data_IF_497940756824
#
_entry.id   IF_497940756824
#
_cell.length_a   1.000
_cell.length_b   1.000
_cell.length_c   1.000
_cell.angle_alpha   90.00
_cell.angle_beta   90.00
_cell.angle_gamma   90.00
#
_symmetry.space_group_name_H-M   'P 1'
#
loop_
_entity.id
_entity.type
_entity.pdbx_description
1 polymer ?
#
# COMPACT_ATOMS: atom_id res chain seq x y z
N UNK A 1 82.91 62.88 68.84
CA UNK A 1 81.80 61.47 68.78
C UNK A 1 80.32 62.32 68.48
N UNK A 2 79.90 63.31 68.86
CA UNK A 2 78.46 63.55 68.78
C UNK A 2 78.04 63.80 67.08
N UNK A 3 78.72 64.15 66.24
CA UNK A 3 78.97 64.10 64.86
C UNK A 3 78.25 62.84 63.94
N UNK A 4 79.00 61.93 64.98
CA UNK A 4 79.17 60.63 64.18
C UNK A 4 77.65 59.91 64.59
N UNK A 5 76.91 60.24 65.67
CA UNK A 5 75.97 59.74 66.41
C UNK A 5 74.76 60.63 65.80
N UNK A 6 75.05 61.57 65.38
CA UNK A 6 73.74 62.76 64.69
C UNK A 6 73.88 61.73 62.58
N UNK A 7 75.23 61.18 62.17
CA UNK A 7 75.04 60.58 60.83
C UNK A 7 74.20 59.35 60.82
N UNK A 8 74.85 58.55 62.22
CA UNK A 8 73.92 57.46 62.19
C UNK A 8 72.35 57.41 62.25
N UNK A 9 71.90 58.54 63.33
CA UNK A 9 70.33 58.94 63.26
C UNK A 9 69.50 59.71 61.43
N UNK A 10 70.39 60.05 61.15
CA UNK A 10 70.40 60.88 59.81
C UNK A 10 70.23 59.88 58.90
N UNK A 11 70.88 58.38 58.62
CA UNK A 11 71.13 57.20 57.88
C UNK A 11 69.67 56.33 58.03
N UNK A 12 69.54 56.34 59.64
CA UNK A 12 68.52 55.24 59.67
C UNK A 12 66.83 55.89 59.40
N UNK A 13 66.73 57.36 59.08
CA UNK A 13 65.77 58.04 59.10
C UNK A 13 65.45 58.06 57.32
N UNK A 14 66.81 57.93 56.87
CA UNK A 14 67.08 57.75 54.86
C UNK A 14 66.01 56.32 54.68
N UNK A 15 65.98 55.29 55.62
CA UNK A 15 65.56 54.07 54.63
C UNK A 15 66.90 53.23 53.75
N UNK A 16 67.80 53.55 54.44
CA UNK A 16 69.17 52.68 53.44
C UNK A 16 69.43 51.50 54.11
N UNK A 17 68.99 51.29 55.88
CA UNK A 17 69.34 50.59 56.56
C UNK A 17 67.98 49.67 57.04
N UNK A 18 67.28 48.86 56.43
CA UNK A 18 66.50 48.30 56.31
C UNK A 18 65.32 47.68 55.22
N UNK A 19 65.62 46.60 55.35
CA UNK A 19 64.82 45.85 54.10
C UNK A 19 63.86 45.60 54.76
N UNK A 20 62.53 46.03 54.55
CA UNK A 20 61.34 45.98 54.64
C UNK A 20 60.96 44.77 53.66
N UNK A 21 60.80 43.75 54.03
CA UNK A 21 60.43 42.70 53.45
C UNK A 21 58.81 43.08 53.07
N UNK A 22 58.59 43.74 52.03
CA UNK A 22 57.21 43.78 51.12
C UNK A 22 56.65 42.50 51.50
N UNK A 23 55.78 42.12 52.50
CA UNK A 23 55.09 40.87 51.96
C UNK A 23 54.70 40.65 50.88
N UNK A 24 54.21 39.42 50.51
CA UNK A 24 53.63 38.96 49.26
C UNK A 24 52.04 39.67 49.30
N UNK A 25 51.05 40.76 48.97
CA UNK A 25 49.97 40.33 49.15
C UNK A 25 49.84 39.57 48.21
N UNK A 26 48.83 38.47 49.38
CA UNK A 26 48.29 37.27 49.12
C UNK A 26 46.60 37.75 48.88
N UNK A 27 46.13 37.95 46.96
CA UNK A 27 44.88 37.84 47.48
C UNK A 27 43.95 36.80 47.96
N UNK A 28 42.76 36.69 48.39
CA UNK A 28 42.36 35.45 49.35
C UNK A 28 41.05 35.48 48.70
N UNK A 29 40.76 34.50 47.83
CA UNK A 29 39.29 34.63 47.35
C UNK A 29 38.23 33.44 48.03
N UNK A 30 36.98 33.98 48.52
CA UNK A 30 36.20 32.75 48.89
C UNK A 30 35.88 31.68 48.08
N UNK A 31 36.40 30.62 48.16
CA UNK A 31 35.61 29.72 47.53
C UNK A 31 33.89 29.62 47.76
N UNK A 32 33.25 29.82 46.79
CA UNK A 32 32.28 29.93 46.80
C UNK A 32 31.53 28.40 45.98
N UNK A 33 30.67 27.84 46.94
CA UNK A 33 30.09 26.39 46.02
C UNK A 33 29.08 26.75 45.48
N UNK A 34 29.03 26.72 44.05
CA UNK A 34 28.18 26.75 43.16
C UNK A 34 27.18 25.21 42.83
N UNK A 35 26.44 25.09 42.36
CA UNK A 35 25.94 24.16 41.55
C UNK A 35 26.13 24.44 39.98
N UNK A 36 26.81 23.77 39.25
CA UNK A 36 26.56 23.80 37.88
C UNK A 36 25.81 22.46 37.21
N UNK A 37 24.74 22.89 36.28
CA UNK A 37 24.10 22.52 35.59
C UNK A 37 24.51 21.86 34.41
N UNK A 38 24.78 20.67 34.34
CA UNK A 38 25.09 20.38 32.95
C UNK A 38 24.04 20.16 32.21
N UNK A 39 23.34 20.63 30.90
CA UNK A 39 22.52 20.72 29.99
C UNK A 39 22.99 19.47 28.87
N UNK A 40 22.68 19.15 28.62
CA UNK A 40 22.94 17.52 27.69
C UNK A 40 21.40 17.56 26.52
N UNK A 41 21.80 18.88 25.35
CA UNK A 41 20.92 18.29 24.82
C UNK A 41 20.91 17.25 23.52
N UNK A 42 19.71 16.37 23.62
CA UNK A 42 19.37 15.16 22.33
C UNK A 42 18.69 14.86 21.74
N UNK A 43 19.15 15.44 20.53
CA UNK A 43 17.51 15.38 19.54
C UNK A 43 17.51 13.72 19.17
N UNK A 44 15.93 13.11 18.81
CA UNK A 44 15.40 12.36 18.26
C UNK A 44 14.27 12.38 17.68
N UNK A 45 14.27 11.26 16.46
CA UNK A 45 12.84 11.47 15.87
C UNK A 45 11.97 10.20 16.23
N UNK A 46 10.65 10.74 16.38
CA UNK A 46 9.64 10.05 16.96
C UNK A 46 9.10 9.35 15.42
N UNK A 47 9.18 8.14 15.35
CA UNK A 47 8.53 7.06 14.10
C UNK A 47 7.35 6.15 14.74
N UNK A 48 6.36 6.37 14.00
CA UNK A 48 5.52 5.04 14.30
C UNK A 48 6.11 3.79 14.15
N UNK A 49 5.47 2.82 15.15
CA UNK A 49 5.71 1.54 15.54
C UNK A 49 5.52 0.39 14.04
N UNK A 50 4.32 1.31 13.30
CA UNK A 50 3.90 0.31 12.05
C UNK A 50 3.59 1.62 11.29
N UNK A 51 3.55 1.64 10.03
CA UNK A 51 3.96 2.67 8.64
C UNK A 51 3.23 1.86 7.78
N UNK A 52 2.05 1.68 7.14
CA UNK A 52 1.39 1.39 5.98
C UNK A 52 1.22 2.40 5.43
N UNK A 53 1.82 2.64 4.12
CA UNK A 53 1.80 3.19 2.60
C UNK A 53 0.77 2.89 2.04
N UNK A 54 0.04 3.07 1.48
CA UNK A 54 -1.51 3.41 0.58
C UNK A 54 -1.07 3.91 -0.98
N UNK A 55 -1.19 3.20 -1.64
CA UNK A 55 -1.07 3.72 -2.67
C UNK A 55 -2.63 3.22 -4.11
N UNK A 56 -2.30 3.74 -5.20
CA UNK A 56 -3.51 3.23 -6.31
C UNK A 56 -3.06 2.60 -6.83
N UNK A 57 -3.98 1.60 -7.08
CA UNK A 57 -3.37 0.26 -7.89
C UNK A 57 -4.20 0.50 -9.15
N UNK A 58 -5.05 1.18 -9.60
CA UNK A 58 -5.53 1.90 -10.68
C UNK A 58 -5.29 3.03 -11.10
N UNK A 59 -5.07 3.81 -12.35
CA UNK A 59 -5.23 4.98 -13.11
C UNK A 59 -6.51 6.12 -13.13
N UNK A 60 -6.85 6.83 -12.41
CA UNK A 60 -7.64 7.73 -12.62
C UNK A 60 -7.58 9.61 -11.92
N UNK A 61 -8.68 9.85 -12.02
CA UNK A 61 -8.81 10.89 -11.39
C UNK A 61 -9.25 10.86 -10.71
N UNK A 62 -8.92 11.26 -8.82
CA UNK A 62 -9.59 11.56 -7.71
C UNK A 62 -10.79 12.30 -7.44
N UNK A 63 -12.13 11.99 -7.45
CA UNK A 63 -13.39 12.86 -7.62
C UNK A 63 -13.60 12.39 -5.88
N UNK A 64 -12.95 12.05 -5.05
CA UNK A 64 -13.65 12.18 -3.55
C UNK A 64 -12.65 11.95 -2.98
N UNK A 65 -11.97 12.80 -1.87
CA UNK A 65 -11.21 12.66 -0.80
C UNK A 65 -11.66 13.06 0.47
N UNK A 66 -11.68 11.96 1.63
CA UNK A 66 -13.03 12.00 2.56
C UNK A 66 -11.67 12.23 3.82
N UNK A 67 -10.25 12.11 3.78
CA UNK A 67 -10.02 12.15 4.69
C UNK A 67 -8.83 13.47 4.54
N UNK A 68 -8.16 13.89 5.80
CA UNK A 68 -7.72 14.88 6.09
C UNK A 68 -6.45 14.43 6.84
N UNK A 69 -4.96 15.33 6.61
CA UNK A 69 -4.17 14.72 7.29
C UNK A 69 -3.97 14.42 9.19
N UNK A 70 -3.91 13.81 9.89
CA UNK A 70 -4.00 14.37 11.24
C UNK A 70 -5.07 13.47 11.77
N UNK A 71 -6.49 13.06 10.65
CA UNK A 71 -7.57 12.11 10.96
C UNK A 71 -7.19 10.83 11.61
N UNK A 72 -8.03 10.36 12.80
CA UNK A 72 -8.53 8.82 12.74
C UNK A 72 -9.20 8.14 11.82
N UNK A 73 -8.75 7.28 11.54
CA UNK A 73 -9.60 6.60 10.49
C UNK A 73 -9.78 4.84 11.30
N UNK A 74 -11.11 4.45 10.49
CA UNK A 74 -11.24 2.78 10.98
C UNK A 74 -11.04 2.28 10.03
N UNK A 75 -10.50 1.02 10.17
CA UNK A 75 -10.78 -0.17 8.97
C UNK A 75 -12.10 -0.38 8.78
N UNK A 76 -12.03 0.14 7.20
CA UNK A 76 -13.37 0.26 5.94
C UNK A 76 -13.56 1.66 6.26
N UNK A 77 -13.20 2.72 6.32
CA UNK A 77 -13.51 3.85 6.25
C UNK A 77 -12.57 3.96 4.83
N UNK A 78 -13.82 4.93 3.81
CA UNK A 78 -13.29 5.32 2.74
C UNK A 78 -12.32 6.24 2.35
N UNK A 79 -11.19 6.03 2.13
CA UNK A 79 -10.13 7.43 2.28
C UNK A 79 -10.13 8.43 0.52
N UNK A 80 -9.88 7.85 -0.43
CA UNK A 80 -10.16 8.35 -1.67
C UNK A 80 -10.95 7.30 -2.69
N UNK A 81 -11.91 7.94 -3.50
CA UNK A 81 -12.41 7.21 -4.64
C UNK A 81 -11.92 7.99 -6.17
N UNK A 82 -11.60 6.96 -6.91
CA UNK A 82 -11.13 7.59 -8.14
C UNK A 82 -12.13 7.01 -9.27
N UNK A 83 -12.12 8.09 -10.28
CA UNK A 83 -13.08 8.00 -11.47
C UNK A 83 -13.56 6.70 -11.90
N UNK A 84 -14.82 6.01 -11.15
CA UNK A 84 -14.88 4.80 -12.10
C UNK A 84 -15.34 4.40 -13.55
N UNK A 85 -15.62 5.63 -14.15
CA UNK A 85 -16.80 5.51 -15.56
C UNK A 85 -15.80 4.93 -16.30
N UNK A 86 -14.52 4.48 -16.55
CA UNK A 86 -14.05 3.78 -17.51
C UNK A 86 -14.20 2.71 -17.27
N UNK A 87 -13.31 1.99 -16.29
CA UNK A 87 -14.01 0.64 -15.25
C UNK A 87 -15.33 -0.25 -15.35
N UNK A 88 -15.71 0.89 -15.44
CA UNK A 88 -17.43 0.61 -15.44
C UNK A 88 -18.23 -0.08 -16.58
N UNK A 89 -17.55 0.76 -17.50
CA UNK A 89 -17.69 0.21 -18.87
C UNK A 89 -16.79 -0.26 -19.50
N UNK A 90 -15.60 -1.05 -19.18
CA UNK A 90 -14.70 -1.97 -18.87
C UNK A 90 -15.87 -3.13 -18.72
N UNK A 91 -16.07 -3.24 -17.41
CA UNK A 91 -17.16 -4.38 -16.54
C UNK A 91 -17.97 -4.38 -17.69
N UNK A 92 -19.16 -3.95 -17.51
CA UNK A 92 -19.83 -3.79 -18.58
C UNK A 92 -19.74 -4.35 -19.97
N UNK A 93 -19.25 -4.21 -20.60
CA UNK A 93 -18.45 -4.37 -21.86
C UNK A 93 -18.26 -6.54 -21.79
N UNK A 94 -17.25 -7.05 -20.53
CA UNK A 94 -17.13 -8.25 -20.56
C UNK A 94 -18.05 -8.83 -19.68
N UNK A 95 -18.98 -8.15 -19.13
CA UNK A 95 -20.45 -9.11 -18.70
C UNK A 95 -21.66 -8.84 -20.27
N UNK A 96 -21.39 -7.97 -21.10
CA UNK A 96 -21.95 -8.35 -22.18
C UNK A 96 -21.09 -9.67 -22.97
N UNK A 97 -19.95 -9.81 -23.56
CA UNK A 97 -19.77 -10.82 -23.73
C UNK A 97 -19.46 -12.04 -23.04
N UNK A 98 -19.86 -12.12 -21.68
CA UNK A 98 -20.31 -13.68 -21.15
C UNK A 98 -21.66 -13.87 -21.15
N UNK A 99 -22.23 -12.64 -21.60
CA UNK A 99 -23.76 -13.22 -21.94
C UNK A 99 -24.24 -13.70 -23.14
N UNK A 100 -23.46 -13.48 -24.20
CA UNK A 100 -22.92 -13.77 -25.50
C UNK A 100 -22.39 -15.16 -25.58
N UNK A 101 -21.56 -15.56 -24.76
CA UNK A 101 -20.58 -16.86 -24.66
C UNK A 101 -21.61 -17.73 -23.90
N UNK A 102 -22.23 -17.61 -22.62
CA UNK A 102 -23.62 -18.39 -22.39
C UNK A 102 -24.79 -18.46 -23.52
N UNK A 103 -25.00 -17.59 -24.00
CA UNK A 103 -26.09 -17.68 -25.54
C UNK A 103 -25.25 -19.33 -26.55
N UNK A 104 -24.41 -19.09 -26.61
CA UNK A 104 -23.25 -20.23 -27.42
C UNK A 104 -23.44 -21.40 -26.85
N UNK A 105 -23.15 -21.82 -25.53
CA UNK A 105 -23.13 -22.61 -24.41
C UNK A 105 -24.28 -23.27 -24.95
N UNK A 106 -25.58 -22.41 -24.14
CA UNK A 106 -27.07 -22.60 -24.80
C UNK A 106 -27.42 -23.42 -25.92
N UNK A 107 -26.70 -22.93 -27.18
CA UNK A 107 -26.76 -22.91 -28.68
C UNK A 107 -26.40 -24.59 -28.47
N UNK A 108 -24.93 -24.96 -28.13
CA UNK A 108 -24.11 -26.01 -28.29
C UNK A 108 -24.68 -27.42 -27.08
N UNK A 109 -25.27 -26.72 -26.06
CA UNK A 109 -26.16 -27.81 -25.29
C UNK A 109 -27.04 -28.20 -25.70
N UNK A 110 -27.96 -27.67 -26.42
CA UNK A 110 -29.50 -27.73 -27.42
C UNK A 110 -28.65 -29.27 -28.69
N UNK A 111 -27.96 -28.70 -29.45
CA UNK A 111 -26.83 -29.38 -30.67
C UNK A 111 -26.56 -30.64 -29.80
N UNK A 112 -25.78 -30.31 -28.83
CA UNK A 112 -25.60 -32.20 -27.82
C UNK A 112 -26.92 -32.71 -27.84
N UNK A 113 -28.15 -32.30 -27.10
CA UNK A 113 -29.03 -32.60 -26.44
C UNK A 113 -29.42 -33.83 -28.07
N UNK A 114 -29.97 -32.94 -29.26
CA UNK A 114 -30.16 -33.41 -30.61
C UNK A 114 -29.23 -34.20 -30.93
N UNK A 115 -28.06 -34.36 -30.89
CA UNK A 115 -27.28 -35.65 -31.24
C UNK A 115 -27.26 -36.71 -30.50
N UNK A 116 -27.69 -36.31 -28.50
CA UNK A 116 -27.77 -37.69 -27.95
C UNK A 116 -29.14 -38.27 -27.95
N UNK A 117 -30.50 -37.62 -28.31
CA UNK A 117 -31.34 -38.18 -28.69
C UNK A 117 -31.48 -39.39 -29.88
N UNK A 118 -30.18 -38.89 -30.69
CA UNK A 118 -30.10 -39.25 -32.23
C UNK A 118 -29.39 -40.74 -31.93
N UNK A 119 -28.54 -40.52 -31.13
CA UNK A 119 -27.59 -41.66 -30.18
C UNK A 119 -27.93 -42.43 -29.75
N UNK A 120 -29.46 -42.57 -29.02
CA UNK A 120 -30.06 -43.34 -28.05
C UNK A 120 -30.87 -43.63 -28.64
N UNK A 121 -31.42 -43.38 -29.65
CA UNK A 121 -32.46 -43.88 -30.66
C UNK A 121 -31.55 -45.31 -31.90
N UNK A 122 -30.62 -44.32 -32.19
CA UNK A 122 -29.89 -45.26 -33.22
C UNK A 122 -29.05 -46.72 -32.64
N UNK A 123 -28.39 -46.40 -30.97
CA UNK A 123 -28.01 -47.61 -30.87
C UNK A 123 -29.54 -48.62 -30.51
N UNK A 124 -30.21 -48.22 -30.13
CA UNK A 124 -31.46 -49.04 -29.64
C UNK A 124 -32.16 -49.94 -31.25
N UNK A 125 -31.79 -48.90 -32.35
CA UNK A 125 -31.90 -49.48 -33.45
C UNK A 125 -30.57 -50.93 -34.06
N UNK A 126 -29.68 -50.28 -34.06
CA UNK A 126 -28.08 -50.48 -34.17
C UNK A 126 -28.79 -52.34 -33.13
N UNK A 127 -28.59 -52.33 -31.89
CA UNK A 127 -28.96 -53.61 -31.26
C UNK A 127 -29.88 -54.23 -31.74
N UNK A 128 -30.67 -54.27 -32.34
CA UNK A 128 -31.86 -54.61 -33.17
C UNK A 128 -31.74 -55.38 -34.29
N UNK A 129 -30.22 -54.65 -34.86
CA UNK A 129 -30.17 -55.07 -36.63
C UNK A 129 -30.40 -54.24 -37.51
N UNK A 130 -31.14 -53.51 -36.87
CA UNK A 130 -32.26 -52.60 -38.09
C UNK A 130 -31.16 -51.96 -38.90
N UNK A 131 -30.55 -51.13 -37.94
CA UNK A 131 -29.57 -50.23 -39.03
C UNK A 131 -28.17 -50.70 -39.50
N UNK A 132 -27.03 -49.95 -40.16
CA UNK A 132 -25.98 -50.51 -40.98
C UNK A 132 -24.72 -50.38 -39.82
N UNK A 133 -23.45 -50.80 -39.68
CA UNK A 133 -22.81 -50.11 -38.72
C UNK A 133 -22.15 -48.87 -38.80
N UNK A 134 -22.12 -48.76 -40.56
CA UNK A 134 -21.45 -47.80 -40.80
C UNK A 134 -22.83 -46.28 -40.39
N UNK A 135 -23.82 -46.49 -40.18
CA UNK A 135 -24.86 -45.78 -39.71
C UNK A 135 -24.64 -45.55 -38.53
N UNK A 136 -24.66 -46.08 -37.54
CA UNK A 136 -24.53 -46.03 -36.12
C UNK A 136 -23.03 -45.36 -36.04
N UNK A 137 -22.11 -45.90 -36.53
CA UNK A 137 -20.81 -45.59 -36.36
C UNK A 137 -20.59 -43.99 -37.19
N UNK A 138 -21.51 -43.28 -37.80
CA UNK A 138 -21.53 -41.95 -37.88
C UNK A 138 -22.79 -41.26 -36.68
N UNK A 139 -23.58 -42.01 -36.45
CA UNK A 139 -24.23 -41.65 -35.24
C UNK A 139 -23.22 -41.28 -33.69
N UNK A 140 -22.32 -42.53 -33.61
CA UNK A 140 -21.14 -42.07 -33.09
C UNK A 140 -20.50 -40.76 -32.21
N UNK A 141 -20.29 -40.77 -33.91
CA UNK A 141 -19.11 -39.60 -34.66
C UNK A 141 -19.83 -38.21 -33.66
N UNK A 142 -21.06 -37.96 -34.48
CA UNK A 142 -22.06 -37.28 -34.47
C UNK A 142 -22.09 -36.64 -32.74
N UNK A 143 -22.36 -37.82 -32.12
CA UNK A 143 -22.73 -37.47 -30.48
C UNK A 143 -21.14 -36.96 -29.63
N UNK A 144 -20.35 -37.71 -30.09
CA UNK A 144 -18.89 -37.32 -29.74
C UNK A 144 -18.43 -35.83 -30.37
N UNK A 145 -18.65 -35.58 -31.81
CA UNK A 145 -18.23 -33.69 -31.61
C UNK A 145 -19.25 -33.16 -31.54
N UNK A 146 -20.78 -33.24 -30.76
CA UNK A 146 -21.38 -32.39 -30.30
C UNK A 146 -21.10 -32.38 -28.75
N UNK A 147 -20.60 -33.19 -28.01
CA UNK A 147 -20.38 -33.32 -26.73
C UNK A 147 -19.34 -32.24 -26.56
N UNK A 148 -18.06 -32.78 -27.31
CA UNK A 148 -16.67 -32.10 -27.43
C UNK A 148 -16.82 -30.42 -27.86
N UNK A 149 -17.93 -29.91 -28.94
CA UNK A 149 -18.10 -28.58 -28.70
C UNK A 149 -19.12 -28.27 -27.44
N UNK A 150 -20.15 -28.90 -26.82
CA UNK A 150 -20.76 -28.18 -25.80
C UNK A 150 -19.45 -28.01 -24.73
N UNK A 151 -18.64 -29.04 -24.35
CA UNK A 151 -17.15 -28.41 -23.71
C UNK A 151 -16.62 -27.34 -23.88
N UNK A 152 -16.17 -27.69 -24.71
CA UNK A 152 -15.22 -26.57 -25.60
C UNK A 152 -16.49 -25.32 -25.31
N UNK A 153 -17.64 -25.04 -25.71
CA UNK A 153 -18.24 -23.78 -25.43
C UNK A 153 -18.18 -23.57 -23.56
N UNK A 154 -18.71 -24.38 -23.08
CA UNK A 154 -18.68 -24.75 -21.32
C UNK A 154 -17.27 -23.76 -21.02
N UNK A 155 -15.96 -24.18 -21.35
CA UNK A 155 -14.54 -23.48 -20.78
C UNK A 155 -14.83 -22.38 -21.52
N UNK A 156 -15.36 -21.45 -22.89
CA UNK A 156 -15.58 -20.31 -23.46
C UNK A 156 -16.05 -19.54 -22.20
N UNK A 157 -17.32 -20.40 -21.58
CA UNK A 157 -18.35 -19.48 -20.44
C UNK A 157 -17.31 -19.19 -19.31
N UNK A 158 -16.24 -19.83 -18.80
CA UNK A 158 -15.40 -20.02 -17.56
C UNK A 158 -14.65 -19.23 -17.76
N UNK A 159 -13.42 -19.01 -18.97
CA UNK A 159 -12.74 -18.03 -19.34
C UNK A 159 -13.17 -16.77 -19.23
N UNK A 160 -14.24 -16.50 -20.14
CA UNK A 160 -15.24 -15.17 -19.72
C UNK A 160 -15.69 -15.00 -18.14
N UNK A 161 -16.01 -15.70 -17.42
CA UNK A 161 -16.74 -15.18 -16.17
C UNK A 161 -15.45 -14.54 -15.77
N UNK A 162 -13.97 -15.75 -15.84
CA UNK A 162 -12.58 -15.07 -15.21
C UNK A 162 -12.18 -13.88 -15.59
N UNK A 163 -13.13 -13.36 -17.00
CA UNK A 163 -12.32 -11.93 -17.30
C UNK A 163 -13.21 -10.98 -16.91
N UNK A 164 -14.58 -10.77 -16.65
CA UNK A 164 -15.98 -10.42 -15.76
C UNK A 164 -14.65 -10.20 -14.46
N UNK A 165 -14.49 -11.09 -13.58
CA UNK A 165 -14.34 -11.04 -12.17
C UNK A 165 -13.14 -10.56 -12.30
N UNK A 166 -12.35 -10.37 -13.19
CA UNK A 166 -10.38 -9.17 -13.30
C UNK A 166 -11.33 -8.01 -13.34
N UNK A 167 -12.19 -7.42 -13.95
CA UNK A 167 -12.89 -6.29 -14.35
C UNK A 167 -13.68 -5.54 -13.22
N UNK A 168 -14.14 -6.14 -12.70
CA UNK A 168 -15.15 -6.36 -11.01
C UNK A 168 -14.11 -5.68 -10.22
N UNK A 169 -13.19 -6.66 -10.41
CA UNK A 169 -12.03 -6.44 -8.76
C UNK A 169 -11.15 -4.97 -9.35
N UNK A 170 -11.27 -4.76 -10.88
CA UNK A 170 -10.48 -3.42 -10.89
C UNK A 170 -11.04 -2.42 -10.95
N UNK A 171 -13.19 -2.59 -11.22
CA UNK A 171 -13.62 -1.14 -10.25
C UNK A 171 -13.74 -1.33 -8.91
N UNK A 172 -13.40 -2.37 -8.41
CA UNK A 172 -13.38 -2.45 -6.77
C UNK A 172 -11.98 -1.50 -6.49
N UNK A 173 -10.86 -1.70 -7.02
CA UNK A 173 -10.10 -0.75 -7.03
C UNK A 173 -10.02 0.39 -6.89
N UNK A 174 -10.70 0.79 -7.81
CA UNK A 174 -11.09 2.42 -7.73
C UNK A 174 -11.64 3.16 -6.42
N UNK A 175 -12.17 2.74 -5.38
CA UNK A 175 -12.13 2.59 -4.17
C UNK A 175 -11.25 2.57 -3.24
N UNK A 176 -10.76 3.19 -2.60
CA UNK A 176 -9.81 2.91 -1.56
C UNK A 176 -10.29 3.28 -0.35
N UNK A 177 -10.27 1.81 0.55
CA UNK A 177 -10.13 1.85 2.05
C UNK A 177 -9.47 1.27 3.00
N UNK A 178 -9.40 2.22 4.09
CA UNK A 178 -8.56 1.90 5.35
C UNK A 178 -8.09 0.59 5.79
N UNK A 179 -6.98 -0.16 5.45
CA UNK A 179 -6.42 -1.76 5.58
C UNK A 179 -7.11 -1.59 7.22
N UNK A 180 -6.79 -0.56 7.84
CA UNK A 180 -6.16 -0.89 9.51
C UNK A 180 -6.96 0.57 9.85
N UNK A 181 -7.08 0.27 11.75
CA UNK A 181 -7.64 1.38 12.46
C UNK A 181 -6.02 2.13 12.71
N UNK A 182 -5.76 3.56 12.39
CA UNK A 182 -5.05 4.75 12.19
C UNK A 182 -5.22 6.25 12.62
N UNK A 183 -3.82 6.47 12.19
CA UNK A 183 -4.08 7.89 11.51
C UNK A 183 -3.19 8.24 10.42
N UNK A 184 -3.90 9.46 9.82
CA UNK A 184 -3.65 9.85 8.35
C UNK A 184 -2.01 10.57 9.17
N UNK A 185 -0.86 9.61 8.96
CA UNK A 185 0.39 10.69 8.57
C UNK A 185 0.72 12.10 7.96
N UNK A 186 0.52 11.27 7.02
CA UNK A 186 0.47 12.57 5.57
C UNK A 186 -0.41 11.96 4.33
N UNK A 187 -0.53 12.84 3.47
CA UNK A 187 -1.79 12.91 2.38
C UNK A 187 -0.79 13.75 1.28
N UNK A 188 -0.09 12.46 0.33
CA UNK A 188 0.51 13.07 -1.02
C UNK A 188 -0.53 13.33 -2.05
N UNK A 189 -1.95 13.45 -2.02
CA UNK A 189 -3.08 13.61 -3.21
C UNK A 189 -3.92 14.70 -2.88
N UNK A 190 -4.22 15.33 -3.85
CA UNK A 190 -5.37 16.30 -3.86
C UNK A 190 -6.63 15.70 -4.67
N UNK A 191 -7.96 16.02 -4.31
CA UNK A 191 -8.79 16.41 -5.30
C UNK A 191 -8.61 16.82 -6.73
N UNK A 192 -8.84 16.10 -7.31
CA UNK A 192 -9.05 16.45 -8.87
C UNK A 192 -7.86 16.20 -9.44
N UNK A 193 -6.61 15.76 -8.55
CA UNK A 193 -5.51 15.22 -9.17
C UNK A 193 -5.49 13.78 -9.83
N UNK A 194 -4.86 13.48 -11.12
CA UNK A 194 -4.64 11.89 -11.61
C UNK A 194 -3.56 10.98 -11.05
N UNK A 195 -3.91 10.19 -10.63
CA UNK A 195 -2.84 9.17 -9.80
C UNK A 195 -2.77 8.14 -11.14
N UNK A 196 -1.30 7.60 -10.93
CA UNK A 196 -0.75 6.51 -11.47
C UNK A 196 -1.02 5.16 -10.75
N UNK A 197 -1.83 3.82 -11.37
CA UNK A 197 -1.73 2.46 -10.76
C UNK A 197 -0.14 2.32 -11.30
N UNK A 198 0.11 1.99 -9.49
CA UNK A 198 1.57 0.59 -9.73
C UNK A 198 1.38 -0.47 -9.58
#
# INVERSE_FOLDING_TARGET
>A
AVALIALLIALSKTGVIGNKDKGKSIEIAKVNSSTIVETVSATGKIQPEIEVKISSEVSGEIIALNVIEGQVVKKGDLLVKINPDLYTSGYNRTLSNLSGTKANLSQADASFKEAKANYDRNKTLFDKGIISKSDWDKSVASFEVAKANKQSAYFNVQSASATVNEAKDNLGRTTIYAPADGTISVLNVELGERVLGT
#
